data_IF_954764915419
#
_entry.id   IF_954764915419
#
_cell.length_a   1.000
_cell.length_b   1.000
_cell.length_c   1.000
_cell.angle_alpha   90.00
_cell.angle_beta   90.00
_cell.angle_gamma   90.00
#
_symmetry.space_group_name_H-M   'P 1'
#
loop_
_entity.id
_entity.type
_entity.pdbx_description
1 polymer ?
#
# COMPACT_ATOMS: atom_id res chain seq x y z
N UNK A 1 -24.12 -18.36 -26.12
CA UNK A 1 -23.07 -18.86 -26.52
C UNK A 1 -21.97 -17.86 -26.42
N UNK A 2 -21.21 -17.58 -25.43
CA UNK A 2 -20.07 -16.69 -25.70
C UNK A 2 -18.87 -16.68 -24.39
N UNK A 3 -19.11 -18.04 -24.02
CA UNK A 3 -18.38 -17.91 -22.83
C UNK A 3 -16.63 -18.60 -23.36
N UNK A 4 -16.73 -18.89 -24.64
CA UNK A 4 -15.14 -19.65 -25.11
C UNK A 4 -14.04 -18.46 -25.59
N UNK A 5 -14.30 -17.15 -25.87
CA UNK A 5 -13.72 -16.48 -26.07
C UNK A 5 -12.65 -15.85 -25.30
N UNK A 6 -13.10 -15.55 -23.95
CA UNK A 6 -12.07 -15.18 -22.78
C UNK A 6 -10.77 -16.47 -22.66
N UNK A 7 -11.35 -17.82 -22.37
CA UNK A 7 -10.78 -18.53 -22.11
C UNK A 7 -9.26 -18.94 -23.21
N UNK A 8 -9.30 -18.19 -23.91
CA UNK A 8 -8.16 -18.59 -24.98
C UNK A 8 -7.16 -17.26 -25.31
N UNK A 9 -7.63 -16.19 -24.27
CA UNK A 9 -6.49 -15.07 -24.98
C UNK A 9 -5.46 -15.34 -23.52
N UNK A 10 -5.37 -16.02 -22.50
CA UNK A 10 -4.43 -16.54 -21.20
C UNK A 10 -3.56 -17.10 -22.00
N UNK A 11 -3.74 -18.35 -22.61
CA UNK A 11 -2.98 -19.80 -23.36
C UNK A 11 -1.69 -19.39 -24.10
N UNK A 12 -1.43 -17.72 -24.33
CA UNK A 12 -0.34 -18.09 -25.36
C UNK A 12 0.32 -16.30 -25.06
N UNK A 13 1.00 -16.86 -23.79
CA UNK A 13 2.30 -15.95 -24.05
C UNK A 13 3.32 -16.83 -25.19
N UNK A 14 3.91 -15.96 -25.91
CA UNK A 14 4.63 -17.05 -27.00
C UNK A 14 5.87 -17.32 -25.95
N UNK A 15 6.42 -18.75 -26.44
CA UNK A 15 7.63 -19.60 -25.58
C UNK A 15 8.30 -18.66 -25.55
N UNK A 16 9.27 -17.93 -26.24
CA UNK A 16 10.44 -17.10 -26.09
C UNK A 16 10.38 -16.37 -25.13
N UNK A 17 8.55 -14.98 -24.76
CA UNK A 17 8.07 -14.61 -23.60
C UNK A 17 8.47 -15.57 -21.98
N UNK A 18 8.02 -16.91 -22.41
CA UNK A 18 8.19 -17.73 -21.32
C UNK A 18 9.18 -17.92 -20.97
N UNK A 19 10.46 -18.27 -21.71
CA UNK A 19 11.95 -18.75 -22.09
C UNK A 19 12.30 -17.62 -21.36
N UNK A 20 12.36 -16.44 -21.92
CA UNK A 20 12.93 -15.03 -21.25
C UNK A 20 12.74 -14.81 -19.58
N UNK A 21 11.65 -14.85 -19.50
CA UNK A 21 11.10 -14.82 -17.94
C UNK A 21 11.29 -15.78 -16.94
N UNK A 22 11.46 -17.27 -17.12
CA UNK A 22 12.21 -17.88 -16.60
C UNK A 22 13.39 -18.03 -16.90
N UNK A 23 14.31 -17.76 -17.51
CA UNK A 23 15.93 -17.67 -17.90
C UNK A 23 16.64 -16.31 -16.68
N UNK A 24 15.08 -14.92 -17.02
CA UNK A 24 15.53 -13.57 -16.12
C UNK A 24 15.15 -13.95 -15.01
N UNK A 25 13.82 -14.70 -14.41
CA UNK A 25 14.11 -15.54 -12.92
C UNK A 25 15.09 -15.91 -12.46
N UNK A 26 14.98 -16.49 -13.30
CA UNK A 26 16.39 -17.71 -12.61
C UNK A 26 18.21 -17.34 -12.14
N UNK A 27 18.07 -15.99 -13.33
CA UNK A 27 19.24 -15.44 -13.11
C UNK A 27 19.24 -14.72 -12.31
N UNK A 28 18.54 -14.01 -11.85
CA UNK A 28 18.15 -13.02 -10.64
C UNK A 28 18.27 -13.68 -9.21
N UNK A 29 17.70 -14.77 -9.40
CA UNK A 29 17.78 -15.38 -7.76
C UNK A 29 19.31 -16.17 -7.81
N UNK A 30 19.91 -16.54 -9.33
CA UNK A 30 21.15 -16.63 -8.95
C UNK A 30 22.31 -15.81 -8.43
N UNK A 31 21.77 -13.84 -9.20
CA UNK A 31 22.31 -13.40 -8.57
C UNK A 31 22.43 -12.92 -7.17
N UNK A 32 21.26 -12.97 -6.60
CA UNK A 32 20.66 -13.14 -5.24
C UNK A 32 21.37 -13.67 -4.15
N UNK A 33 21.49 -15.33 -4.81
CA UNK A 33 22.30 -15.70 -4.23
C UNK A 33 23.49 -16.09 -4.19
N UNK A 34 24.26 -15.65 -5.10
CA UNK A 34 25.78 -14.77 -5.28
C UNK A 34 25.64 -13.61 -4.22
N UNK A 35 25.40 -12.86 -3.52
CA UNK A 35 24.86 -12.11 -2.34
C UNK A 35 25.06 -12.64 -0.88
N UNK A 36 24.44 -13.64 -1.06
CA UNK A 36 24.01 -14.23 0.02
C UNK A 36 25.47 -14.98 0.51
N UNK A 37 26.38 -15.75 0.25
CA UNK A 37 27.31 -16.61 0.21
C UNK A 37 28.26 -15.50 1.04
N UNK A 38 28.55 -14.65 0.98
CA UNK A 38 29.52 -13.65 1.47
C UNK A 38 29.15 -13.15 2.53
N UNK A 39 27.88 -12.93 2.52
CA UNK A 39 26.73 -12.55 3.68
C UNK A 39 26.67 -13.46 4.72
N UNK A 40 26.89 -15.02 4.15
CA UNK A 40 26.62 -16.69 5.05
C UNK A 40 28.13 -16.61 6.14
N UNK A 41 29.16 -16.25 5.07
CA UNK A 41 30.85 -15.99 5.75
C UNK A 41 30.73 -15.27 6.62
N UNK A 42 30.52 -13.63 6.24
CA UNK A 42 30.48 -12.76 7.24
C UNK A 42 29.99 -13.20 8.71
N UNK A 43 28.66 -14.09 8.30
CA UNK A 43 27.76 -14.37 9.88
C UNK A 43 28.76 -14.93 10.60
N UNK A 44 29.70 -15.86 9.92
CA UNK A 44 30.22 -16.98 10.82
C UNK A 44 31.38 -16.10 11.75
N UNK A 45 31.64 -14.92 11.46
CA UNK A 45 32.55 -14.20 12.36
C UNK A 45 32.14 -12.68 12.72
N UNK A 46 30.89 -12.86 12.80
CA UNK A 46 30.12 -11.77 13.38
C UNK A 46 29.12 -11.83 14.78
N UNK A 47 29.44 -11.26 15.87
CA UNK A 47 28.77 -11.19 16.76
C UNK A 47 27.57 -11.73 16.66
N UNK A 48 26.80 -11.62 15.64
CA UNK A 48 25.53 -11.86 15.75
C UNK A 48 25.86 -13.42 15.17
N UNK A 49 26.52 -14.11 15.18
CA UNK A 49 26.60 -15.82 14.21
C UNK A 49 25.74 -16.82 15.27
N UNK A 50 25.22 -16.66 16.53
CA UNK A 50 24.67 -16.99 17.44
C UNK A 50 23.61 -16.40 17.34
N UNK A 51 22.30 -17.06 17.37
CA UNK A 51 21.12 -16.94 17.82
C UNK A 51 20.81 -17.26 19.39
N UNK A 52 21.45 -16.71 20.14
CA UNK A 52 21.58 -16.81 21.55
C UNK A 52 20.47 -16.19 22.43
N UNK A 53 20.75 -16.14 23.93
CA UNK A 53 19.57 -15.14 25.02
C UNK A 53 19.71 -14.19 24.72
N UNK A 54 20.89 -13.60 24.08
CA UNK A 54 20.62 -12.20 23.90
C UNK A 54 20.51 -11.94 22.74
N UNK A 55 20.34 -12.31 21.86
CA UNK A 55 19.91 -11.86 20.53
C UNK A 55 18.68 -12.53 20.37
N UNK A 56 17.47 -12.45 20.99
CA UNK A 56 16.27 -13.09 20.14
C UNK A 56 15.72 -13.17 18.70
N UNK A 57 15.94 -13.90 17.72
CA UNK A 57 15.13 -13.87 16.32
C UNK A 57 13.71 -12.79 16.29
N UNK A 58 13.09 -13.15 17.28
CA UNK A 58 11.35 -12.20 17.18
C UNK A 58 12.01 -10.60 17.82
N UNK A 59 13.49 -10.42 18.16
CA UNK A 59 13.51 -8.67 18.54
C UNK A 59 12.93 -7.96 17.30
N UNK A 60 12.67 -6.39 17.46
CA UNK A 60 11.97 -5.58 16.77
C UNK A 60 10.54 -6.03 15.96
N UNK A 61 9.94 -7.44 16.65
CA UNK A 61 8.60 -7.60 16.37
C UNK A 61 7.43 -6.42 16.63
N UNK A 62 6.60 -6.30 16.20
CA UNK A 62 5.41 -5.02 16.06
C UNK A 62 4.30 -5.95 16.51
N UNK A 63 3.76 -4.93 17.94
CA UNK A 63 2.63 -5.67 18.90
C UNK A 63 1.19 -5.43 17.49
N UNK A 64 0.00 -6.36 17.70
CA UNK A 64 -0.91 -6.06 16.54
C UNK A 64 -1.34 -4.73 17.47
N UNK A 65 -1.53 -4.63 18.07
CA UNK A 65 -2.11 -3.53 18.50
C UNK A 65 -1.67 -2.25 18.06
N UNK A 66 -0.18 -2.34 18.00
CA UNK A 66 0.42 -0.82 17.56
C UNK A 66 0.53 -1.19 15.63
N UNK A 67 -0.46 -1.68 15.43
CA UNK A 67 -0.62 -1.70 13.89
C UNK A 67 -1.97 -0.82 13.64
N UNK A 68 -2.16 0.02 14.86
CA UNK A 68 -3.38 1.08 14.53
C UNK A 68 -2.37 2.34 14.33
N UNK A 69 -1.21 2.28 14.37
CA UNK A 69 -0.04 3.33 13.69
C UNK A 69 -0.41 3.77 12.03
N UNK A 70 -1.39 2.58 11.27
CA UNK A 70 -1.02 2.93 10.43
C UNK A 70 -2.53 3.55 9.72
N UNK A 71 -3.62 3.51 10.67
CA UNK A 71 -4.56 4.38 10.82
C UNK A 71 -5.12 5.60 11.64
N UNK A 72 -4.24 5.58 12.85
CA UNK A 72 -4.46 6.62 13.86
C UNK A 72 -2.60 7.21 14.07
N UNK A 73 -2.53 7.91 12.88
CA UNK A 73 -0.80 8.21 13.19
C UNK A 73 -0.95 9.78 14.60
N UNK A 74 -2.44 10.40 14.68
CA UNK A 74 -2.15 11.33 15.13
C UNK A 74 -2.39 10.59 16.40
N UNK A 75 -2.78 9.76 17.57
CA UNK A 75 -2.34 8.78 18.30
C UNK A 75 -0.81 8.81 18.61
N UNK A 76 0.00 7.75 17.96
CA UNK A 76 1.35 7.25 17.85
C UNK A 76 2.61 8.02 17.97
N UNK A 77 1.83 9.42 16.84
CA UNK A 77 3.22 10.36 16.60
C UNK A 77 2.81 11.78 16.86
N UNK A 78 2.17 11.66 18.20
CA UNK A 78 1.90 12.87 18.71
C UNK A 78 3.21 13.19 19.79
N UNK A 79 3.93 14.58 19.99
CA UNK A 79 4.12 14.62 21.42
C UNK A 79 4.11 14.44 22.63
N UNK A 80 2.74 14.17 22.37
CA UNK A 80 2.15 13.94 23.93
C UNK A 80 2.62 12.01 24.12
N UNK A 81 2.68 11.59 23.17
CA UNK A 81 2.36 10.10 23.30
C UNK A 81 3.79 9.53 23.48
N UNK A 82 4.30 8.99 24.71
CA UNK A 82 5.16 8.26 24.85
C UNK A 82 5.54 6.68 24.60
N UNK A 83 5.68 6.14 22.96
CA UNK A 83 5.96 4.88 22.31
C UNK A 83 6.65 4.20 23.23
N UNK A 84 7.82 4.60 23.49
CA UNK A 84 8.82 3.36 24.27
C UNK A 84 8.56 3.08 25.48
N UNK A 85 7.24 3.63 26.20
CA UNK A 85 6.67 3.36 27.60
C UNK A 85 5.61 2.46 26.99
N UNK A 86 5.03 2.77 26.06
CA UNK A 86 3.85 1.73 25.34
C UNK A 86 4.03 0.89 25.42
N UNK A 87 5.32 0.61 24.11
CA UNK A 87 5.87 -0.46 23.77
C UNK A 87 6.48 -1.52 25.09
N UNK A 88 6.86 -1.06 26.18
CA UNK A 88 7.60 -1.67 27.00
C UNK A 88 6.64 -2.40 28.08
N UNK A 89 5.43 -1.51 28.01
CA UNK A 89 4.23 -1.96 29.10
C UNK A 89 3.53 -2.98 28.63
N UNK A 90 3.28 -3.54 26.93
CA UNK A 90 3.32 -4.32 26.37
C UNK A 90 4.10 -4.94 25.56
N UNK A 91 4.62 -6.03 25.30
CA UNK A 91 5.63 -6.49 24.45
C UNK A 91 4.88 -7.76 23.26
N UNK A 92 5.44 -7.66 22.01
CA UNK A 92 4.68 -8.11 21.58
C UNK A 92 4.83 -10.04 22.08
N UNK A 93 6.18 -10.33 22.43
CA UNK A 93 6.01 -11.84 23.38
C UNK A 93 6.99 -11.37 24.63
N UNK A 94 6.66 -12.15 25.21
CA UNK A 94 7.11 -11.71 26.89
C UNK A 94 8.77 -12.07 27.02
N UNK A 95 9.46 -11.17 27.36
CA UNK A 95 10.78 -11.47 27.67
C UNK A 95 11.65 -11.24 26.44
N UNK A 96 10.64 -10.51 25.49
CA UNK A 96 11.44 -10.09 24.12
C UNK A 96 11.42 -8.49 23.85
N UNK A 97 12.40 -8.00 23.72
CA UNK A 97 12.69 -6.46 23.91
C UNK A 97 11.83 -5.91 22.35
N UNK A 98 11.41 -4.33 21.98
CA UNK A 98 11.53 -4.27 20.96
C UNK A 98 11.44 -2.35 21.12
N UNK A 99 11.77 -1.90 19.98
CA UNK A 99 12.64 -0.03 19.88
C UNK A 99 11.05 -0.06 18.49
N UNK A 100 10.89 1.83 19.24
CA UNK A 100 10.14 2.04 18.13
C UNK A 100 10.57 2.29 16.78
N UNK A 101 11.93 2.34 16.48
CA UNK A 101 12.64 2.49 15.20
C UNK A 101 12.23 1.17 14.65
N UNK A 102 12.27 -0.02 15.33
CA UNK A 102 11.86 -1.77 14.63
C UNK A 102 10.43 -1.67 13.92
N UNK A 103 9.64 -1.42 15.35
CA UNK A 103 8.58 -1.19 15.37
C UNK A 103 7.64 -0.36 14.69
N UNK A 104 8.40 0.42 13.85
CA UNK A 104 7.23 1.26 12.68
C UNK A 104 6.36 1.02 11.47
N UNK A 105 5.43 0.86 11.00
CA UNK A 105 4.43 0.67 10.46
C UNK A 105 4.24 1.94 9.76
N UNK A 106 4.03 2.73 9.48
CA UNK A 106 3.24 3.86 8.35
C UNK A 106 4.01 4.31 7.56
N UNK A 107 2.65 3.95 6.59
CA UNK A 107 2.77 4.25 4.94
C UNK A 107 2.20 5.70 4.77
N UNK A 108 1.15 6.01 5.24
CA UNK A 108 0.24 7.34 4.70
C UNK A 108 -1.29 7.04 4.99
N UNK A 109 -1.87 7.67 5.63
CA UNK A 109 -3.58 7.92 5.19
C UNK A 109 -4.03 7.48 3.76
N UNK A 110 -3.44 8.37 2.68
CA UNK A 110 -4.01 8.50 1.43
C UNK A 110 -3.57 7.17 1.03
N UNK A 111 -2.08 6.76 0.58
CA UNK A 111 -2.36 5.64 -0.04
C UNK A 111 -2.98 4.21 1.21
N UNK A 112 -2.88 4.27 2.48
CA UNK A 112 -3.76 3.31 2.71
C UNK A 112 -5.26 3.27 2.17
N UNK A 113 -6.21 4.44 2.00
CA UNK A 113 -7.47 4.15 1.87
C UNK A 113 -7.63 4.11 0.52
N UNK A 114 -6.31 4.38 -0.67
CA UNK A 114 -6.15 3.91 -2.22
C UNK A 114 -6.51 2.74 -2.04
N UNK A 115 -5.31 2.04 -1.81
CA UNK A 115 -4.98 0.54 -1.29
C UNK A 115 -6.54 -0.24 -0.96
N UNK A 116 -7.54 -0.06 0.20
CA UNK A 116 -8.26 -0.59 0.84
C UNK A 116 -9.31 -0.56 -0.47
N UNK A 117 -9.75 0.91 -1.09
CA UNK A 117 -10.60 0.88 -2.13
C UNK A 117 -9.91 -0.37 -3.27
N UNK A 118 -8.68 -0.35 -3.85
CA UNK A 118 -7.90 -1.46 -4.65
C UNK A 118 -8.47 -2.24 -4.41
N UNK A 119 -8.27 -3.23 -2.78
CA UNK A 119 -8.65 -4.34 -2.60
C UNK A 119 -9.84 -4.66 -3.01
N UNK A 120 -10.92 -3.54 -2.70
CA UNK A 120 -12.42 -4.06 -2.78
C UNK A 120 -12.64 -3.96 -4.53
N UNK A 121 -12.06 -3.13 -5.17
CA UNK A 121 -12.09 -3.02 -6.10
C UNK A 121 -11.49 -4.32 -6.88
N UNK A 122 -10.49 -5.37 -6.52
CA UNK A 122 -9.70 -6.38 -7.07
C UNK A 122 -11.39 -7.57 -6.71
N UNK A 123 -11.42 -7.85 -6.26
CA UNK A 123 -12.55 -8.85 -4.95
C UNK A 123 -13.69 -8.49 -6.18
N UNK A 124 -14.65 -7.01 -6.54
CA UNK A 124 -15.11 -7.03 -7.74
C UNK A 124 -15.29 -7.59 -8.75
N UNK A 125 -13.67 -7.15 -9.22
CA UNK A 125 -13.31 -7.42 -11.02
C UNK A 125 -13.13 -8.86 -11.03
N UNK A 126 -12.70 -9.77 -9.87
CA UNK A 126 -11.92 -11.33 -9.87
C UNK A 126 -10.33 -11.08 -10.54
N UNK A 127 -9.77 -9.62 -9.78
CA UNK A 127 -8.63 -9.49 -10.51
C UNK A 127 -7.32 -10.33 -9.66
N UNK A 128 -6.34 -11.23 -10.04
CA UNK A 128 -5.71 -11.64 -9.43
C UNK A 128 -4.19 -11.11 -9.23
N UNK A 129 -4.09 -10.08 -9.93
CA UNK A 129 -2.73 -9.28 -9.44
C UNK A 129 -3.11 -8.71 -7.77
N UNK A 130 -4.22 -7.81 -7.89
CA UNK A 130 -4.84 -7.29 -6.52
C UNK A 130 -4.74 -7.92 -5.44
N UNK A 131 -5.45 -9.37 -5.93
CA UNK A 131 -5.91 -10.04 -4.49
C UNK A 131 -4.25 -10.89 -4.28
N UNK A 132 -3.81 -11.17 -4.88
CA UNK A 132 -2.29 -11.85 -4.95
C UNK A 132 -1.27 -10.87 -4.04
N UNK A 133 -1.25 -9.45 -4.82
CA UNK A 133 -0.55 -8.03 -3.51
C UNK A 133 -1.07 -8.08 -2.02
N UNK A 134 -2.10 -8.38 -2.32
CA UNK A 134 -3.48 -8.25 -0.74
C UNK A 134 -3.17 -9.27 -0.19
N UNK A 135 -2.88 -10.42 -0.36
CA UNK A 135 -2.30 -11.93 0.00
C UNK A 135 -0.42 -11.69 0.62
N UNK A 136 -0.28 -11.30 -0.02
CA UNK A 136 1.11 -11.07 0.06
C UNK A 136 1.24 -9.88 1.58
N UNK A 137 0.70 -8.76 1.41
CA UNK A 137 0.89 -7.53 2.31
C UNK A 137 0.26 -8.28 3.65
N UNK A 138 -1.12 -8.66 3.61
CA UNK A 138 -1.32 -9.48 4.97
C UNK A 138 -0.64 -10.45 5.33
N UNK A 139 0.04 -11.67 4.81
CA UNK A 139 1.06 -12.49 5.37
C UNK A 139 2.04 -11.76 5.52
N UNK A 140 2.54 -10.44 5.07
CA UNK A 140 3.80 -9.79 5.69
C UNK A 140 3.56 -9.25 7.03
N UNK A 141 2.22 -8.27 7.12
CA UNK A 141 1.40 -8.12 8.10
C UNK A 141 1.58 -9.07 9.23
N UNK A 142 1.06 -10.15 9.19
CA UNK A 142 1.11 -10.96 10.17
C UNK A 142 2.42 -11.35 10.81
N UNK A 143 3.27 -11.59 9.97
CA UNK A 143 4.86 -11.73 10.27
C UNK A 143 4.89 -10.47 10.32
N UNK A 144 4.89 -9.74 10.42
CA UNK A 144 5.77 -8.43 11.60
C UNK A 144 5.24 -8.66 13.24
N UNK A 145 4.33 -9.48 13.66
CA UNK A 145 3.96 -9.80 14.89
C UNK A 145 5.02 -10.47 15.60
N UNK A 146 5.74 -10.98 14.82
CA UNK A 146 7.02 -12.31 15.10
C UNK A 146 6.34 -13.39 15.57
N UNK A 147 5.32 -13.71 15.76
CA UNK A 147 4.73 -15.17 15.96
C UNK A 147 4.55 -16.57 15.15
N UNK A 148 5.12 -16.19 14.28
CA UNK A 148 5.30 -16.85 12.86
C UNK A 148 6.49 -17.36 13.02
N UNK A 149 7.34 -16.57 13.42
CA UNK A 149 9.25 -16.74 13.52
C UNK A 149 9.28 -18.57 13.70
N UNK A 150 8.82 -19.09 14.56
CA UNK A 150 9.02 -20.16 15.03
C UNK A 150 8.92 -21.34 14.20
N UNK A 151 7.96 -20.63 13.30
CA UNK A 151 7.45 -21.74 11.86
C UNK A 151 8.69 -22.11 10.98
N UNK A 152 9.07 -20.45 10.63
CA UNK A 152 10.19 -20.25 9.34
C UNK A 152 11.57 -20.46 10.09
N UNK A 153 11.65 -20.68 11.25
CA UNK A 153 13.60 -20.54 11.89
C UNK A 153 14.20 -21.65 11.42
N UNK A 154 13.63 -23.13 10.96
CA UNK A 154 14.25 -24.35 10.28
C UNK A 154 14.09 -23.89 8.75
N UNK A 155 14.03 -22.90 8.36
CA UNK A 155 14.11 -22.43 6.83
C UNK A 155 15.77 -21.70 6.39
N UNK A 156 16.17 -22.26 5.47
CA UNK A 156 17.58 -21.86 5.24
C UNK A 156 17.51 -20.13 4.95
N UNK A 157 17.99 -19.50 5.56
CA UNK A 157 17.79 -17.86 5.13
C UNK A 157 16.75 -17.15 5.76
N UNK A 158 15.65 -17.73 6.66
CA UNK A 158 14.64 -17.26 7.35
C UNK A 158 15.21 -17.19 8.72
N UNK A 159 16.33 -17.57 9.43
CA UNK A 159 16.86 -17.40 10.55
C UNK A 159 18.04 -15.86 10.53
N UNK A 160 18.43 -15.36 9.22
CA UNK A 160 18.73 -14.51 8.98
C UNK A 160 18.38 -13.00 8.90
N UNK A 161 17.34 -13.29 8.64
CA UNK A 161 16.46 -12.29 8.84
C UNK A 161 15.68 -11.57 10.20
N UNK A 162 16.76 -11.33 10.98
CA UNK A 162 16.14 -11.01 12.36
C UNK A 162 15.50 -9.65 12.45
N UNK A 163 14.77 -9.48 13.33
CA UNK A 163 13.46 -8.36 13.50
C UNK A 163 12.11 -8.63 11.97
N UNK A 164 11.22 -9.17 13.06
CA UNK A 164 10.07 -9.15 11.92
C UNK A 164 9.56 -8.44 11.60
N UNK A 165 9.45 -6.95 12.41
CA UNK A 165 9.14 -5.81 11.90
C UNK A 165 9.64 -5.34 10.76
N UNK A 166 10.57 -5.65 10.33
CA UNK A 166 11.61 -5.09 9.13
C UNK A 166 10.55 -5.89 7.83
N UNK A 167 9.45 -6.78 8.00
CA UNK A 167 8.74 -7.03 7.24
C UNK A 167 7.75 -6.32 6.94
N UNK A 168 7.36 -5.20 7.65
CA UNK A 168 6.91 -3.63 7.34
C UNK A 168 7.45 -3.51 5.84
N UNK A 169 8.55 -3.48 5.18
CA UNK A 169 8.67 -2.94 3.70
C UNK A 169 8.02 -3.90 2.67
N UNK A 170 7.44 -5.06 2.99
CA UNK A 170 6.86 -5.71 2.12
C UNK A 170 5.35 -5.32 2.21
N UNK A 171 4.85 -4.69 3.84
CA UNK A 171 3.59 -4.49 3.87
C UNK A 171 3.44 -3.29 3.15
N UNK A 172 4.51 -2.25 3.55
CA UNK A 172 4.61 -1.20 2.59
C UNK A 172 4.58 -0.97 1.08
N UNK A 173 5.49 -2.00 0.52
CA UNK A 173 5.22 -1.74 -1.01
C UNK A 173 4.40 -2.51 -1.30
N UNK A 174 3.56 -3.88 -1.04
CA UNK A 174 2.02 -4.01 -0.84
C UNK A 174 0.94 -3.04 -1.49
N UNK A 175 1.13 -2.07 -0.01
CA UNK A 175 -0.01 -0.95 -0.08
C UNK A 175 0.06 0.08 -1.46
N UNK A 176 1.90 0.06 -1.74
CA UNK A 176 2.28 1.41 -2.59
C UNK A 176 1.63 0.67 -3.64
N UNK A 177 1.87 -0.54 -3.98
CA UNK A 177 1.14 -1.29 -5.39
C UNK A 177 0.01 -0.82 -5.36
N UNK A 178 -1.16 -1.69 -4.32
CA UNK A 178 -2.26 -1.29 -4.39
C UNK A 178 -3.03 0.05 -4.87
N UNK A 179 -2.15 0.99 -4.07
CA UNK A 179 -2.93 2.03 -4.09
C UNK A 179 -2.38 3.30 -5.51
N UNK A 180 -1.31 2.62 -6.05
CA UNK A 180 -0.71 3.61 -7.35
C UNK A 180 -1.43 2.67 -8.43
N UNK A 181 -1.72 1.20 -8.35
CA UNK A 181 -2.75 0.90 -9.24
C UNK A 181 -4.08 1.20 -9.65
N UNK A 182 -4.78 1.77 -8.32
CA UNK A 182 -6.47 2.16 -8.05
C UNK A 182 -5.83 4.05 -8.53
N UNK A 183 -5.15 4.44 -8.33
CA UNK A 183 -5.07 5.70 -8.71
C UNK A 183 -4.50 5.64 -10.18
N UNK A 184 -4.23 5.04 -10.90
CA UNK A 184 -3.31 4.66 -12.68
C UNK A 184 -4.94 4.26 -12.49
N UNK A 185 -5.50 3.49 -12.68
CA UNK A 185 -7.01 3.55 -13.27
C UNK A 185 -7.68 4.73 -12.96
N UNK A 186 -7.88 5.66 -12.27
CA UNK A 186 -8.63 6.91 -12.10
C UNK A 186 -7.90 8.03 -13.16
N UNK A 187 -6.69 8.16 -13.46
CA UNK A 187 -5.79 8.76 -14.44
C UNK A 187 -6.28 8.55 -15.45
N UNK A 188 -6.90 7.34 -15.68
CA UNK A 188 -7.18 7.28 -17.20
C UNK A 188 -8.74 8.02 -17.76
N UNK A 189 -8.32 8.85 -18.31
CA UNK A 189 -9.23 9.56 -19.06
C UNK A 189 -10.87 8.70 -19.51
N UNK A 190 -12.03 9.07 -18.25
CA UNK A 190 -13.25 8.23 -18.76
C UNK A 190 -13.68 6.85 -17.77
N UNK A 191 -12.96 6.56 -16.70
CA UNK A 191 -13.22 5.38 -16.14
C UNK A 191 -13.91 6.24 -14.81
N UNK A 192 -13.66 7.26 -14.70
CA UNK A 192 -13.48 7.82 -12.37
C UNK A 192 -14.89 8.14 -12.48
N UNK A 193 -15.61 6.85 -12.14
CA UNK A 193 -17.53 7.98 -11.52
C UNK A 193 -17.22 8.70 -10.12
N UNK A 194 -18.06 9.66 -10.31
CA UNK A 194 -17.95 10.67 -9.25
C UNK A 194 -18.26 10.34 -7.54
N UNK A 195 -18.73 8.96 -7.64
CA UNK A 195 -18.60 8.61 -6.32
C UNK A 195 -17.52 8.44 -6.05
N UNK A 196 -16.38 8.05 -6.73
CA UNK A 196 -14.69 7.14 -6.51
C UNK A 196 -14.45 8.94 -6.31
N UNK A 197 -14.56 9.42 -7.18
CA UNK A 197 -13.89 10.94 -6.62
C UNK A 197 -14.17 11.40 -5.35
N UNK A 198 -15.51 11.65 -5.13
CA UNK A 198 -15.99 12.08 -3.81
C UNK A 198 -14.88 11.51 -1.96
N UNK A 199 -15.50 9.67 -2.56
CA UNK A 199 -14.24 8.85 -1.74
C UNK A 199 -12.92 9.17 -1.52
N UNK A 200 -11.78 9.77 -2.63
CA UNK A 200 -10.60 10.61 -2.41
C UNK A 200 -10.40 11.57 -2.47
N UNK A 201 -11.38 12.54 -2.38
CA UNK A 201 -11.36 14.01 -2.00
C UNK A 201 -11.43 14.35 -0.64
N UNK A 202 -12.28 13.04 0.07
CA UNK A 202 -12.63 12.91 1.63
C UNK A 202 -11.39 12.34 2.27
N UNK A 203 -10.63 11.41 1.28
CA UNK A 203 -9.36 10.75 1.83
C UNK A 203 -8.64 11.85 2.08
N UNK A 204 -7.92 12.69 0.86
CA UNK A 204 -7.31 13.34 0.87
C UNK A 204 -7.23 14.64 2.28
N UNK A 205 -8.46 14.99 2.42
CA UNK A 205 -8.82 15.79 2.97
C UNK A 205 -8.38 15.52 4.07
N UNK A 206 -8.84 14.12 5.03
CA UNK A 206 -8.64 13.75 5.94
C UNK A 206 -7.15 13.60 6.53
N UNK A 207 -6.16 13.07 5.04
CA UNK A 207 -4.64 12.83 5.39
C UNK A 207 -4.27 14.17 5.28
N UNK A 208 -4.91 15.52 4.73
CA UNK A 208 -4.31 16.84 5.10
C UNK A 208 -4.96 17.25 6.48
N UNK A 209 -6.44 17.13 6.97
CA UNK A 209 -6.69 17.29 8.24
C UNK A 209 -5.59 16.59 9.41
N UNK A 210 -5.48 15.36 9.25
CA UNK A 210 -4.15 14.79 10.21
C UNK A 210 -2.91 15.09 10.03
N UNK A 211 -2.68 15.92 9.33
CA UNK A 211 -1.13 16.48 9.45
C UNK A 211 -1.44 17.70 9.70
N UNK A 212 -2.28 18.31 9.43
CA UNK A 212 -2.74 19.98 9.78
C UNK A 212 -2.32 19.83 11.80
N UNK A 213 -3.39 18.50 11.93
CA UNK A 213 -3.20 18.83 13.78
C UNK A 213 -2.25 17.96 14.44
N UNK A 214 -1.06 17.61 13.31
CA UNK A 214 0.26 17.37 14.04
C UNK A 214 1.13 18.36 14.11
N UNK A 215 0.83 19.50 13.38
CA UNK A 215 1.75 20.86 13.07
C UNK A 215 1.23 21.64 14.40
N UNK A 216 0.10 21.55 14.89
CA UNK A 216 -0.50 22.36 15.92
C UNK A 216 -0.04 21.74 17.21
N UNK A 217 0.08 20.25 17.23
CA UNK A 217 0.50 19.94 18.75
C UNK A 217 1.73 19.65 18.61
N UNK A 218 2.49 19.82 17.80
CA UNK A 218 3.94 20.38 17.70
C UNK A 218 4.66 21.72 18.40
N UNK A 219 3.37 22.17 17.70
CA UNK A 219 3.47 23.90 18.35
C UNK A 219 2.94 24.01 19.71
N UNK A 220 2.10 23.35 20.32
CA UNK A 220 1.79 23.68 21.32
C UNK A 220 2.57 22.65 22.52
N UNK A 221 3.40 21.93 21.80
CA UNK A 221 4.52 21.46 22.94
C UNK A 221 6.06 21.95 23.06
N UNK A 222 6.46 22.62 21.75
CA UNK A 222 7.22 23.72 21.77
C UNK A 222 6.74 24.63 22.73
N UNK A 223 6.05 25.54 22.89
CA UNK A 223 5.74 26.66 23.15
C UNK A 223 5.55 25.95 25.08
N UNK A 224 4.99 25.32 25.35
CA UNK A 224 4.69 24.41 26.93
C UNK A 224 5.90 24.20 27.35
N UNK A 225 6.86 23.42 26.26
CA UNK A 225 8.27 23.26 27.03
C UNK A 225 9.05 24.55 26.58
N UNK A 226 9.04 24.93 26.66
CA UNK A 226 9.88 26.31 26.07
C UNK A 226 11.28 26.49 24.96
N UNK A 227 10.94 24.89 23.98
CA UNK A 227 12.00 24.77 23.50
C UNK A 227 11.49 25.93 22.27
N UNK A 228 12.97 26.05 21.91
CA UNK A 228 13.62 26.94 20.27
C UNK A 228 12.35 26.26 19.34
N UNK A 229 12.04 27.26 18.64
CA UNK A 229 11.24 26.34 17.40
C UNK A 229 12.30 25.28 16.29
N UNK A 230 11.87 24.21 16.35
CA UNK A 230 12.73 23.68 15.54
C UNK A 230 12.65 24.31 14.12
N UNK A 231 13.71 24.21 13.21
CA UNK A 231 14.00 24.94 11.62
C UNK A 231 13.05 24.23 11.11
N UNK A 232 13.27 23.21 10.82
CA UNK A 232 11.60 22.48 9.89
C UNK A 232 10.09 22.47 10.35
N UNK A 233 9.94 22.66 11.33
CA UNK A 233 8.54 23.02 11.84
C UNK A 233 8.21 24.47 10.63
N UNK A 234 7.03 24.28 9.97
CA UNK A 234 6.52 25.09 9.43
C UNK A 234 5.54 26.16 10.05
N UNK A 235 5.56 27.27 10.10
CA UNK A 235 4.90 28.53 10.81
C UNK A 235 3.67 28.20 10.20
N UNK A 236 2.60 28.56 11.59
CA UNK A 236 1.06 28.55 11.44
C UNK A 236 0.69 28.91 10.59
N UNK A 237 0.63 30.07 9.80
CA UNK A 237 0.57 30.90 8.43
C UNK A 237 0.56 29.66 7.54
N UNK A 238 1.68 29.54 7.50
CA UNK A 238 2.28 28.76 6.06
C UNK A 238 2.06 27.57 5.99
N UNK A 239 1.58 27.15 7.15
CA UNK A 239 0.50 25.70 7.19
C UNK A 239 -0.73 26.09 6.87
N UNK A 240 -1.24 27.28 7.11
CA UNK A 240 -2.64 27.49 7.05
C UNK A 240 -2.97 27.93 5.56
N UNK A 241 -1.85 28.54 4.71
CA UNK A 241 -2.09 28.63 3.37
C UNK A 241 -1.96 27.31 2.90
N UNK A 242 -1.09 26.27 2.99
CA UNK A 242 -1.38 25.20 2.52
C UNK A 242 -2.71 24.22 2.64
N UNK A 243 -3.04 24.18 4.21
CA UNK A 243 -4.59 23.12 4.31
C UNK A 243 -4.95 24.06 3.69
N UNK A 244 -5.46 25.19 3.38
CA UNK A 244 -6.79 25.67 2.38
C UNK A 244 -6.58 25.69 1.69
N UNK A 245 -5.54 25.54 0.76
CA UNK A 245 -5.45 25.15 -0.79
C UNK A 245 -5.49 24.03 -1.17
N UNK A 246 -5.25 22.90 -0.52
CA UNK A 246 -5.21 21.85 -0.28
C UNK A 246 -6.98 21.27 0.15
N UNK A 247 -8.07 21.86 0.94
CA UNK A 247 -9.50 21.64 0.75
C UNK A 247 -10.12 22.61 -0.68
N UNK A 248 -9.28 23.81 -0.89
CA UNK A 248 -9.93 23.83 -2.48
C UNK A 248 -9.96 23.25 -3.20
N UNK A 249 -8.60 22.42 -3.24
CA UNK A 249 -8.45 21.52 -4.45
C UNK A 249 -9.46 20.52 -4.77
N UNK A 250 -9.44 19.95 -3.77
CA UNK A 250 -10.30 18.62 -3.20
C UNK A 250 -11.86 19.64 -3.71
N UNK A 251 -12.38 20.46 -3.08
CA UNK A 251 -13.91 21.01 -3.25
C UNK A 251 -13.82 21.02 -4.93
N UNK A 252 -12.76 21.93 -5.75
CA UNK A 252 -12.70 21.68 -7.12
C UNK A 252 -12.69 20.27 -7.84
N UNK A 253 -12.43 19.21 -7.19
CA UNK A 253 -11.97 18.59 -7.85
C UNK A 253 -13.20 17.36 -7.85
N UNK A 254 -13.83 17.82 -6.73
CA UNK A 254 -15.44 16.94 -6.64
C UNK A 254 -16.57 17.30 -7.51
N UNK A 255 -16.29 18.57 -7.17
CA UNK A 255 -17.01 19.96 -8.04
C UNK A 255 -17.32 19.56 -9.77
N UNK A 256 -15.63 18.92 -9.86
CA UNK A 256 -15.67 19.13 -11.47
C UNK A 256 -15.99 17.70 -11.43
N UNK A 257 -16.20 16.44 -10.43
CA UNK A 257 -16.18 15.43 -11.26
C UNK A 257 -17.62 15.28 -10.70
N UNK A 258 -18.67 15.93 -10.14
CA UNK A 258 -20.25 15.76 -10.25
C UNK A 258 -20.43 16.65 -11.46
N UNK A 259 -19.73 17.31 -11.68
CA UNK A 259 -20.60 18.73 -12.54
C UNK A 259 -20.18 17.71 -14.32
N UNK A 260 -20.44 16.23 -14.63
CA UNK A 260 -20.12 16.17 -15.96
C UNK A 260 -21.55 16.90 -16.57
N UNK A 261 -21.38 17.38 -17.64
CA UNK A 261 -22.01 17.67 -18.70
C UNK A 261 -22.98 16.58 -18.81
N UNK A 262 -24.48 17.04 -18.92
CA UNK A 262 -25.21 16.34 -19.44
C UNK A 262 -24.88 15.45 -20.94
N UNK A 263 -24.42 14.09 -20.99
CA UNK A 263 -24.03 13.86 -22.83
C UNK A 263 -25.48 14.09 -23.21
N UNK A 264 -25.89 14.77 -23.86
CA UNK A 264 -27.25 14.83 -24.74
C UNK A 264 -26.55 13.67 -26.14
N UNK A 265 -27.70 12.60 -25.37
CA UNK A 265 -27.88 11.30 -26.05
C UNK A 265 -28.76 11.99 -27.43
N UNK A 266 -27.41 12.61 -28.20
CA UNK A 266 -27.97 13.25 -29.82
C UNK A 266 -27.85 11.73 -30.67
N UNK A 267 -28.38 10.29 -30.59
CA UNK A 267 -28.29 10.03 -31.78
C UNK A 267 -29.90 9.32 -32.06
N UNK A 268 -30.83 10.33 -31.59
CA UNK A 268 -31.87 9.75 -32.59
C UNK A 268 -31.50 10.87 -33.72
N UNK A 269 -30.78 9.97 -35.03
CA UNK A 269 -30.88 10.24 -36.42
C UNK A 269 -30.08 8.98 -37.23
N UNK A 270 -30.75 7.95 -36.93
CA UNK A 270 -30.24 7.41 -38.09
C UNK A 270 -31.61 6.52 -38.79
N UNK A 271 -32.46 7.33 -39.81
CA UNK A 271 -33.46 7.11 -40.24
C UNK A 271 -32.87 5.27 -40.85
N UNK A 272 -34.12 4.20 -41.03
CA UNK A 272 -34.87 4.34 -42.04
C UNK A 272 -34.85 4.67 -43.37
N UNK A 273 -34.07 3.62 -44.13
CA UNK A 273 -33.82 2.99 -45.31
C UNK A 273 -33.89 2.36 -45.40
N UNK A 274 -35.08 1.72 -46.60
CA UNK A 274 -34.70 -0.40 -46.96
C UNK A 274 -35.64 -1.12 -46.26
N UNK A 275 -37.02 -1.07 -45.71
CA UNK A 275 -38.08 -2.27 -46.16
C UNK A 275 -38.23 -2.60 -47.41
N UNK A 276 -38.07 -3.50 -47.85
CA UNK A 276 -38.81 -4.10 -49.10
C UNK A 276 -38.08 -4.27 -50.30
N UNK A 277 -37.40 -5.74 -50.49
CA UNK A 277 -37.44 -6.63 -51.80
C UNK A 277 -36.97 -7.70 -51.80
N UNK A 278 -37.72 -8.54 -51.23
CA UNK A 278 -38.46 -9.89 -51.96
C UNK A 278 -37.50 -11.12 -52.72
N UNK A 279 -38.00 -12.05 -52.24
CA UNK A 279 -37.75 -13.67 -53.05
C UNK A 279 -37.26 -12.92 -54.42
N UNK A 280 -36.39 -14.50 -54.54
CA UNK A 280 -36.34 -15.13 -56.24
C UNK A 280 -34.55 -15.16 -56.78
N UNK A 281 -34.63 -16.45 -56.91
CA UNK A 281 -33.90 -17.36 -57.81
C UNK A 281 -32.61 -17.52 -57.96
N UNK A 282 -32.48 -18.87 -58.75
CA UNK A 282 -30.70 -19.29 -58.78
C UNK A 282 -30.26 -18.33 -60.13
N UNK A 283 -29.10 -18.58 -60.25
CA UNK A 283 -28.36 -19.13 -61.71
C UNK A 283 -26.70 -19.01 -61.40
N UNK A 284 -26.18 -19.86 -61.80
CA UNK A 284 -24.51 -20.35 -61.80
C UNK A 284 -24.03 -21.07 -60.64
#
# INVERSE_FOLDING_TARGET
MGADLELVAVTTIPLACRVILLSAGGLSLALAAMQLLPTWEFRRVSQRAEAGMDHPLQFGSIPAWYWSQAVMPFKWYSPMSNRDAALRADPPIPGVATNVGEAHLYFGLAPLVLAFIGIGGAFVRGDPRGIFWMLVGTFALFYTTGRLVPLVDALPGFSFFQGPGRYGIVVTFAVAILAGETAGRWLVPGTVSSRRAIVVGLASLAAVGSSWWLVEMTWVVVESAKFPAPSWLPSELLAGVIGSLCVVAAGMGIYFATRRPNRVDGSSARNRCGRTQSAGTLCC
#
